data_IF_849369185507
#
_entry.id   IF_849369185507
#
_cell.length_a   1.000
_cell.length_b   1.000
_cell.length_c   1.000
_cell.angle_alpha   90.00
_cell.angle_beta   90.00
_cell.angle_gamma   90.00
#
_symmetry.space_group_name_H-M   'P 1'
#
loop_
_entity.id
_entity.type
_entity.pdbx_description
1 polymer ?
#
# COMPACT_ATOMS: atom_id res chain seq x y z
N UNK A 1 -2.52 4.57 -27.46
CA UNK A 1 -1.17 4.85 -26.89
C UNK A 1 -1.41 4.08 -25.38
N UNK A 2 -2.91 4.32 -24.50
CA UNK A 2 -3.06 3.90 -23.18
C UNK A 2 -2.83 2.43 -23.66
N UNK A 3 -3.14 1.31 -24.37
CA UNK A 3 -3.21 0.17 -24.20
C UNK A 3 -1.68 -0.73 -24.03
N UNK A 4 -0.88 0.09 -25.58
CA UNK A 4 0.87 -0.56 -25.81
C UNK A 4 1.29 -0.08 -24.55
N UNK A 5 0.89 1.15 -23.09
CA UNK A 5 1.59 1.38 -22.28
C UNK A 5 1.57 0.69 -21.39
N UNK A 6 -0.30 -0.42 -21.45
CA UNK A 6 -0.85 -0.74 -20.33
C UNK A 6 0.10 -2.22 -20.78
N UNK A 7 0.34 -2.66 -21.99
CA UNK A 7 1.00 -4.01 -22.50
C UNK A 7 2.28 -3.83 -21.94
N UNK A 8 2.99 -3.14 -21.87
CA UNK A 8 4.34 -2.99 -21.14
C UNK A 8 3.96 -3.48 -19.91
N UNK A 9 3.51 -2.51 -19.09
CA UNK A 9 2.98 -3.17 -17.73
C UNK A 9 2.91 -4.55 -17.54
N UNK A 10 1.79 -5.21 -17.91
CA UNK A 10 1.31 -6.64 -18.14
C UNK A 10 2.72 -7.40 -18.05
N UNK A 11 3.22 -7.14 -19.59
CA UNK A 11 4.79 -8.22 -19.45
C UNK A 11 6.10 -7.86 -18.35
N UNK A 12 6.05 -6.22 -17.80
CA UNK A 12 6.59 -6.34 -16.71
C UNK A 12 6.23 -7.44 -15.45
N UNK A 13 4.90 -6.91 -15.41
CA UNK A 13 4.41 -8.14 -14.17
C UNK A 13 4.37 -9.81 -14.55
N UNK A 14 3.99 -9.93 -15.57
CA UNK A 14 3.85 -11.11 -15.71
C UNK A 14 5.76 -12.16 -16.35
N UNK A 15 6.16 -11.62 -17.07
CA UNK A 15 6.97 -12.32 -17.42
C UNK A 15 8.40 -12.07 -17.02
N UNK A 16 8.35 -10.61 -16.49
CA UNK A 16 10.04 -10.13 -16.18
C UNK A 16 10.42 -10.60 -14.54
N UNK A 17 11.33 -11.30 -14.66
CA UNK A 17 11.84 -11.81 -13.21
C UNK A 17 12.25 -10.67 -12.58
N UNK A 18 11.81 -10.37 -11.05
CA UNK A 18 12.07 -9.36 -10.53
C UNK A 18 13.97 -10.14 -9.79
N UNK A 19 14.62 -9.58 -10.09
CA UNK A 19 16.36 -10.11 -9.96
C UNK A 19 16.39 -8.92 -8.62
N UNK A 20 17.40 -9.29 -7.53
CA UNK A 20 18.09 -8.44 -6.63
C UNK A 20 18.78 -9.22 -5.58
N UNK A 21 19.83 -8.52 -4.99
CA UNK A 21 20.97 -9.50 -4.20
C UNK A 21 19.89 -9.42 -2.26
N UNK A 22 19.09 -8.57 -2.63
CA UNK A 22 18.15 -8.19 -1.36
C UNK A 22 17.09 -7.62 -1.54
N UNK A 23 16.34 -7.15 -0.45
CA UNK A 23 14.67 -7.13 -1.02
C UNK A 23 14.71 -5.76 -1.26
N UNK A 24 15.40 -4.73 -0.64
CA UNK A 24 15.44 -3.26 -1.66
C UNK A 24 15.94 -3.28 -2.79
N UNK A 25 16.57 -4.18 -3.26
CA UNK A 25 17.69 -4.15 -4.88
C UNK A 25 16.49 -4.61 -5.62
N UNK A 26 15.68 -5.74 -5.29
CA UNK A 26 14.18 -6.31 -5.69
C UNK A 26 13.42 -5.38 -5.96
N UNK A 27 12.68 -4.73 -5.14
CA UNK A 27 12.26 -3.64 -5.28
C UNK A 27 12.34 -2.57 -6.49
N UNK A 28 13.52 -1.98 -5.73
CA UNK A 28 14.21 -0.92 -6.98
C UNK A 28 14.25 -1.45 -8.27
N UNK A 29 14.47 -2.74 -8.65
CA UNK A 29 14.38 -3.16 -10.38
C UNK A 29 12.98 -3.19 -10.47
N UNK A 30 12.36 -4.04 -10.13
CA UNK A 30 10.99 -3.75 -10.23
C UNK A 30 10.23 -2.43 -10.74
N UNK A 31 10.73 -1.51 -10.15
CA UNK A 31 10.28 -0.42 -10.07
C UNK A 31 11.00 0.72 -11.17
N UNK A 32 12.07 0.57 -10.85
CA UNK A 32 12.78 1.63 -11.83
C UNK A 32 12.55 2.12 -13.66
N UNK A 33 11.95 1.00 -14.07
CA UNK A 33 11.34 1.35 -15.34
C UNK A 33 10.39 1.16 -15.57
N UNK A 34 9.27 1.45 -14.94
CA UNK A 34 8.25 1.85 -14.76
C UNK A 34 6.88 2.68 -14.16
N UNK A 35 8.01 3.78 -13.23
CA UNK A 35 8.08 5.01 -12.39
C UNK A 35 6.83 5.43 -12.39
N UNK A 36 6.77 6.20 -13.86
CA UNK A 36 6.03 7.07 -14.54
C UNK A 36 4.92 6.54 -15.29
N UNK A 37 4.79 5.44 -15.67
CA UNK A 37 3.51 4.82 -16.37
C UNK A 37 3.09 4.04 -15.19
N UNK A 38 2.93 3.79 -14.03
CA UNK A 38 2.74 2.92 -12.90
C UNK A 38 1.86 3.00 -12.21
N UNK A 39 1.55 4.28 -11.83
CA UNK A 39 0.39 5.11 -11.47
C UNK A 39 -1.06 5.30 -12.27
N UNK A 40 -0.80 5.38 -13.36
CA UNK A 40 -2.56 4.98 -14.28
C UNK A 40 -2.41 3.56 -14.05
N UNK A 41 -1.59 2.72 -14.20
CA UNK A 41 -2.39 1.78 -14.42
C UNK A 41 -2.28 1.19 -12.70
N UNK A 42 -2.12 1.38 -11.79
CA UNK A 42 -2.24 1.32 -10.44
C UNK A 42 -3.65 2.19 -9.96
N UNK A 43 -4.14 3.12 -10.69
CA UNK A 43 -5.33 3.57 -10.40
C UNK A 43 -6.17 3.04 -10.47
N UNK A 44 -6.74 1.62 -12.00
CA UNK A 44 -7.25 1.17 -12.23
C UNK A 44 -7.10 -0.77 -11.72
N UNK A 45 -5.96 -0.48 -10.92
CA UNK A 45 -6.25 -1.94 -10.25
C UNK A 45 -6.39 -2.15 -8.39
N UNK A 46 -5.61 -0.87 -8.45
CA UNK A 46 -5.49 -0.34 -6.56
C UNK A 46 -7.36 -0.22 -6.00
N UNK A 47 -8.06 -0.88 -6.18
CA UNK A 47 -9.06 -0.07 -5.49
C UNK A 47 -9.11 0.12 -3.91
N UNK A 48 -10.16 0.73 -3.34
CA UNK A 48 -10.56 1.14 -1.89
C UNK A 48 -9.56 2.01 -1.12
N UNK A 49 -8.88 2.39 -2.07
CA UNK A 49 -7.77 3.68 -2.06
C UNK A 49 -8.42 4.91 -1.52
N UNK A 50 -9.39 5.06 -2.37
CA UNK A 50 -10.56 6.49 -2.15
C UNK A 50 -11.03 6.67 -0.94
N UNK A 51 -11.42 5.35 -0.88
CA UNK A 51 -12.76 4.98 0.53
C UNK A 51 -11.86 5.04 1.59
N UNK A 52 -11.18 4.51 1.49
CA UNK A 52 -9.69 4.62 3.11
C UNK A 52 -9.33 5.61 2.79
N UNK A 53 -9.27 6.73 2.48
CA UNK A 53 -8.17 8.27 2.73
C UNK A 53 -9.38 9.01 3.02
N UNK A 54 -10.84 8.67 2.49
CA UNK A 54 -12.13 9.39 2.68
C UNK A 54 -12.44 9.54 4.07
N UNK A 55 -12.40 8.13 4.72
CA UNK A 55 -12.50 7.76 5.88
C UNK A 55 -11.90 8.30 6.88
N UNK A 56 -10.50 7.93 6.96
CA UNK A 56 -9.02 8.45 8.15
C UNK A 56 -9.52 10.18 8.30
N UNK A 57 -9.98 10.27 9.14
CA UNK A 57 -9.78 11.68 10.11
C UNK A 57 -8.51 11.51 10.21
N UNK A 58 -7.87 12.95 9.55
CA UNK A 58 -6.30 13.42 9.95
C UNK A 58 -6.35 14.75 10.90
N UNK A 59 -5.75 14.82 11.87
CA UNK A 59 -5.94 15.90 12.72
C UNK A 59 -5.52 17.24 11.92
N UNK A 60 -5.65 18.21 12.36
CA UNK A 60 -5.63 19.51 11.74
C UNK A 60 -3.95 19.60 12.55
N UNK A 61 -2.50 19.65 11.85
CA UNK A 61 -1.04 19.96 12.46
C UNK A 61 -0.33 18.58 13.23
N UNK A 62 -1.47 17.73 12.82
CA UNK A 62 -0.98 16.01 12.94
C UNK A 62 0.23 15.54 12.08
N UNK A 63 0.84 13.99 12.29
CA UNK A 63 1.76 13.44 11.79
C UNK A 63 1.28 12.83 11.05
N UNK A 64 0.84 12.83 9.59
CA UNK A 64 0.55 11.42 8.70
C UNK A 64 2.31 10.25 8.49
N UNK A 65 1.91 9.42 8.64
CA UNK A 65 3.40 8.53 8.25
C UNK A 65 2.20 7.45 7.17
N UNK A 66 2.89 7.38 5.41
CA UNK A 66 2.88 6.39 4.57
C UNK A 66 3.83 5.39 4.43
N UNK A 67 3.63 4.10 4.63
CA UNK A 67 4.43 3.15 5.27
C UNK A 67 4.91 2.29 3.51
N UNK A 68 5.55 2.54 2.95
CA UNK A 68 5.28 1.60 1.25
C UNK A 68 4.58 2.65 0.50
N UNK A 69 5.09 4.22 1.02
CA UNK A 69 3.57 4.83 0.08
C UNK A 69 4.22 5.01 -1.36
N UNK A 70 5.73 4.73 -1.81
CA UNK A 70 5.57 4.61 -3.25
C UNK A 70 5.93 5.93 -4.26
N UNK A 71 5.34 6.64 -5.00
CA UNK A 71 5.23 7.77 -5.47
C UNK A 71 4.50 8.84 -4.82
N UNK A 72 4.37 8.89 -3.65
CA UNK A 72 3.33 9.07 -2.83
C UNK A 72 1.86 9.64 -3.49
N UNK A 73 1.56 8.73 -4.28
CA UNK A 73 0.11 9.08 -5.40
C UNK A 73 -1.54 9.30 -4.03
N UNK A 74 -1.09 8.80 -2.66
CA UNK A 74 -2.07 8.39 -1.81
C UNK A 74 -2.37 10.17 -1.38
N UNK A 75 -1.54 10.78 -0.73
CA UNK A 75 -1.74 12.10 -1.16
C UNK A 75 -2.82 12.86 -1.91
N UNK A 76 -2.86 12.80 -2.93
CA UNK A 76 -3.80 12.73 -3.75
C UNK A 76 -5.59 12.50 -3.32
N UNK A 77 -6.02 11.98 -2.80
CA UNK A 77 -7.02 11.77 -1.97
C UNK A 77 -7.18 12.76 -1.34
N UNK A 78 -6.21 13.28 -0.25
CA UNK A 78 -6.54 13.96 0.70
C UNK A 78 -5.69 15.34 0.06
N UNK A 79 -5.60 15.56 -0.80
CA UNK A 79 -4.82 16.96 -1.05
C UNK A 79 -5.59 18.30 -0.63
N UNK A 80 -7.21 18.62 -0.29
CA UNK A 80 -7.12 19.68 0.26
C UNK A 80 -6.99 19.48 2.28
N UNK A 81 -6.78 18.64 2.30
CA UNK A 81 -6.42 18.14 3.53
C UNK A 81 -4.87 18.26 4.03
N UNK A 82 -4.08 18.24 3.35
CA UNK A 82 -2.74 17.51 3.41
C UNK A 82 -2.20 19.31 3.74
N UNK A 83 -2.58 20.33 3.25
CA UNK A 83 -1.61 21.79 3.97
C UNK A 83 -2.38 22.05 5.52
N UNK A 84 -3.17 21.29 5.70
CA UNK A 84 -3.10 21.23 7.55
C UNK A 84 -2.84 19.83 7.76
N UNK A 85 -2.11 19.42 7.72
CA UNK A 85 -0.99 18.49 8.18
C UNK A 85 0.43 19.13 8.91
N UNK A 86 0.73 18.84 10.15
CA UNK A 86 1.98 19.41 10.70
C UNK A 86 2.97 18.95 10.14
N UNK A 87 3.19 17.21 9.61
CA UNK A 87 3.74 16.45 8.58
C UNK A 87 3.58 15.57 8.06
N UNK A 88 3.70 15.90 7.20
CA UNK A 88 3.99 14.15 6.11
C UNK A 88 5.11 13.05 6.21
N UNK A 89 5.02 11.86 5.83
CA UNK A 89 6.49 11.21 5.67
C UNK A 89 5.87 9.84 4.82
N UNK A 90 6.52 9.76 3.62
CA UNK A 90 6.30 8.80 2.81
C UNK A 90 7.33 7.53 2.70
N UNK A 91 7.01 6.81 2.83
CA UNK A 91 8.47 5.78 3.60
C UNK A 91 8.84 4.51 2.43
N UNK A 92 9.72 4.53 1.79
CA UNK A 92 9.46 3.15 0.70
C UNK A 92 10.82 2.98 0.49
N UNK A 93 10.90 1.50 0.30
CA UNK A 93 12.43 1.36 -0.50
C UNK A 93 12.90 1.43 -1.42
N UNK A 94 12.36 2.24 -3.08
CA UNK A 94 12.60 2.04 -4.03
C UNK A 94 12.67 3.85 -3.87
N UNK A 95 13.89 3.74 -4.26
CA UNK A 95 13.87 5.40 -4.48
C UNK A 95 14.04 5.63 -5.75
N UNK A 96 13.32 5.00 -6.97
CA UNK A 96 12.97 5.59 -8.24
C UNK A 96 11.88 6.36 -8.11
N UNK A 97 10.63 5.21 -7.03
CA UNK A 97 9.25 5.71 -6.71
C UNK A 97 9.31 6.91 -5.84
N UNK A 98 10.44 7.55 -4.90
CA UNK A 98 10.40 8.58 -3.68
C UNK A 98 10.84 9.39 -4.53
N UNK A 99 11.62 9.33 -6.08
CA UNK A 99 11.90 10.52 -6.60
C UNK A 99 10.56 11.27 -7.72
N UNK A 100 9.65 10.65 -7.97
CA UNK A 100 8.41 11.12 -8.25
C UNK A 100 7.82 11.22 -7.71
N UNK A 101 7.56 10.56 -6.13
CA UNK A 101 7.06 12.08 -4.85
C UNK A 101 7.66 13.07 -4.71
N UNK A 102 8.83 13.34 -4.56
CA UNK A 102 9.27 14.65 -4.25
C UNK A 102 8.99 15.48 -5.11
N UNK A 103 9.14 15.10 -6.71
CA UNK A 103 8.73 16.34 -7.84
C UNK A 103 7.20 16.45 -7.88
N UNK A 104 6.05 15.21 -6.67
CA UNK A 104 4.45 15.66 -6.96
C UNK A 104 4.65 16.60 -5.55
N UNK A 105 5.73 16.82 -4.68
CA UNK A 105 5.37 17.26 -3.55
C UNK A 105 5.85 18.57 -3.93
N UNK A 106 6.87 18.67 -4.50
CA UNK A 106 6.86 19.77 -5.62
C UNK A 106 5.90 20.83 -5.96
N UNK A 107 5.20 20.09 -7.12
CA UNK A 107 4.07 20.30 -8.15
C UNK A 107 3.14 21.27 -6.81
N UNK A 108 3.11 20.32 -5.78
CA UNK A 108 1.65 20.89 -4.85
C UNK A 108 1.96 21.85 -3.93
N UNK A 109 3.80 22.09 -4.00
CA UNK A 109 3.82 22.92 -2.72
C UNK A 109 3.78 22.33 -1.27
N UNK A 110 3.45 20.99 -1.38
CA UNK A 110 3.76 20.83 0.10
C UNK A 110 5.07 20.36 0.54
N UNK A 111 5.45 21.38 1.01
CA UNK A 111 6.78 21.93 1.91
C UNK A 111 7.02 20.55 3.06
N UNK A 112 5.86 20.36 3.83
CA UNK A 112 5.94 19.78 5.20
C UNK A 112 5.85 17.95 4.68
N UNK A 113 5.93 17.68 3.64
CA UNK A 113 5.77 15.85 3.24
C UNK A 113 7.07 15.99 2.84
N UNK A 114 7.82 14.72 3.42
CA UNK A 114 8.84 14.12 2.92
C UNK A 114 8.87 13.08 2.75
N UNK A 115 9.75 12.48 1.00
CA UNK A 115 10.01 11.01 0.83
C UNK A 115 11.33 10.58 1.56
N UNK A 116 11.02 9.60 2.46
CA UNK A 116 12.04 9.07 3.44
C UNK A 116 12.52 7.30 2.43
N UNK A 117 13.76 6.95 1.97
CA UNK A 117 13.85 6.30 1.44
C UNK A 117 14.30 5.05 3.00
N UNK A 118 13.50 4.23 3.27
CA UNK A 118 13.93 3.76 4.47
C UNK A 118 12.93 2.35 4.54
N UNK A 119 13.47 1.18 5.72
CA UNK A 119 12.42 -0.02 5.40
C UNK A 119 11.22 0.53 6.29
N UNK A 120 10.33 0.16 6.43
CA UNK A 120 8.58 0.33 7.04
C UNK A 120 9.00 -0.60 8.51
N UNK A 121 9.56 -1.53 8.18
CA UNK A 121 9.90 -2.41 9.65
C UNK A 121 10.41 -1.75 11.04
N UNK A 122 11.54 -1.09 10.73
CA UNK A 122 12.23 -0.37 11.27
C UNK A 122 11.99 1.00 11.22
N UNK A 123 11.99 1.83 10.55
CA UNK A 123 11.80 3.79 10.31
C UNK A 123 10.88 3.91 11.70
N UNK A 124 11.41 4.81 12.06
CA UNK A 124 10.72 6.01 12.75
C UNK A 124 10.13 7.02 12.65
N UNK A 125 9.39 7.73 12.54
CA UNK A 125 9.13 9.37 12.61
C UNK A 125 10.21 10.18 13.83
N UNK A 126 11.42 10.89 13.38
CA UNK A 126 11.85 11.95 14.21
C UNK A 126 11.75 12.10 15.68
N UNK A 127 10.44 12.67 15.59
CA UNK A 127 9.63 12.65 16.49
C UNK A 127 8.52 11.33 17.19
N UNK A 128 8.94 10.45 16.85
CA UNK A 128 9.11 9.22 17.85
C UNK A 128 7.43 8.50 17.34
N UNK A 129 6.36 9.71 17.52
CA UNK A 129 5.20 9.66 17.00
C UNK A 129 4.33 9.93 16.03
N UNK A 130 3.21 9.44 15.25
CA UNK A 130 2.07 9.23 14.09
C UNK A 130 1.05 9.68 14.72
N UNK A 131 0.36 9.72 14.15
CA UNK A 131 -1.29 10.58 14.96
C UNK A 131 -2.20 9.16 13.60
N UNK A 132 -1.67 9.34 12.21
CA UNK A 132 -1.82 8.65 11.49
C UNK A 132 -1.10 7.00 11.01
N UNK A 133 -1.21 6.60 10.80
CA UNK A 133 -0.37 5.50 10.16
C UNK A 133 -0.69 4.90 8.84
N UNK A 134 -0.46 4.56 7.62
CA UNK A 134 -1.00 3.80 6.62
C UNK A 134 -0.26 3.36 5.93
N UNK A 135 -0.90 1.87 5.45
CA UNK A 135 -0.32 1.02 4.43
C UNK A 135 -1.37 0.58 3.20
N UNK A 136 -0.83 1.19 1.83
CA UNK A 136 -1.73 0.97 0.51
C UNK A 136 -1.02 0.50 -0.44
N UNK A 137 -1.21 -1.36 -0.19
CA UNK A 137 -1.20 -2.17 -1.61
C UNK A 137 0.26 -2.40 -0.75
N UNK A 138 0.80 -2.57 0.49
CA UNK A 138 2.20 -2.87 0.34
C UNK A 138 2.84 -3.55 1.86
N UNK A 139 1.38 -4.13 2.30
CA UNK A 139 2.05 -5.24 3.29
C UNK A 139 1.91 -6.36 2.06
N UNK A 140 1.42 -6.37 1.03
CA UNK A 140 1.65 -7.91 0.81
C UNK A 140 3.10 -7.94 -0.45
N UNK A 141 3.59 -6.84 -0.31
CA UNK A 141 4.85 -7.14 -0.96
C UNK A 141 6.38 -7.05 0.11
N UNK A 142 5.62 -6.09 1.56
CA UNK A 142 6.74 -6.49 2.67
C UNK A 142 7.02 -7.76 2.84
N UNK A 143 8.08 -8.80 3.04
CA UNK A 143 7.91 -10.10 3.60
C UNK A 143 7.59 -10.19 4.83
N UNK A 144 8.11 -9.46 6.26
CA UNK A 144 8.17 -9.38 7.40
C UNK A 144 7.14 -8.30 7.74
N UNK A 145 5.79 -8.47 7.40
CA UNK A 145 4.74 -7.76 7.18
C UNK A 145 4.18 -7.24 8.57
N UNK A 146 4.20 -8.58 9.35
CA UNK A 146 4.22 -8.45 10.96
C UNK A 146 4.81 -7.23 11.62
N UNK A 147 6.38 -7.67 10.88
CA UNK A 147 6.75 -6.34 12.18
C UNK A 147 7.01 -5.10 11.55
N UNK A 148 6.12 -5.05 10.00
CA UNK A 148 5.88 -3.34 9.79
C UNK A 148 4.89 -2.78 10.37
N UNK A 149 3.65 -3.94 11.13
CA UNK A 149 2.37 -3.65 11.40
C UNK A 149 2.84 -3.47 12.88
N UNK A 150 3.18 -4.02 13.71
CA UNK A 150 4.00 -3.83 14.90
C UNK A 150 5.11 -2.60 15.03
N UNK A 151 5.65 -2.20 14.01
CA UNK A 151 6.73 -1.09 14.01
C UNK A 151 5.07 0.34 13.60
N UNK A 152 4.41 0.03 13.05
CA UNK A 152 3.40 0.71 13.42
C UNK A 152 2.76 1.72 14.29
N UNK A 153 2.77 -0.26 15.22
CA UNK A 153 2.05 0.22 16.45
C UNK A 153 2.84 1.33 17.32
N UNK A 154 3.98 0.61 17.32
CA UNK A 154 5.03 1.47 18.05
C UNK A 154 4.61 3.24 17.93
N UNK A 155 5.05 3.17 16.58
CA UNK A 155 4.98 4.70 16.38
C UNK A 155 3.40 5.75 16.08
N UNK A 156 3.09 4.90 16.71
CA UNK A 156 1.25 5.60 16.60
C UNK A 156 1.39 6.21 18.18
N UNK A 157 0.89 7.46 18.25
CA UNK A 157 0.44 7.93 19.22
C UNK A 157 -1.05 7.13 20.06
N UNK A 158 -0.88 7.27 21.64
CA UNK A 158 -2.32 6.84 21.57
C UNK A 158 -3.25 7.09 21.47
N UNK A 159 -4.58 6.71 20.75
CA UNK A 159 -5.87 7.02 19.89
C UNK A 159 -5.33 7.29 18.63
N UNK A 160 -4.93 7.30 18.58
CA UNK A 160 -3.49 7.37 16.66
C UNK A 160 -4.07 6.08 15.76
N UNK A 161 -4.65 6.38 14.50
CA UNK A 161 -5.31 5.54 13.63
C UNK A 161 -4.52 4.67 12.87
N UNK A 162 -4.31 3.85 12.22
CA UNK A 162 -4.11 3.03 11.69
C UNK A 162 -4.67 2.32 10.28
N UNK A 163 -4.61 2.80 8.95
CA UNK A 163 -5.38 2.74 7.95
C UNK A 163 -4.66 1.43 7.17
N UNK A 164 -4.97 0.74 6.72
CA UNK A 164 -4.95 -0.73 5.91
C UNK A 164 -5.54 -0.70 4.40
N UNK A 165 -5.11 -0.79 3.01
CA UNK A 165 -6.10 -1.24 2.07
C UNK A 165 -5.09 -2.01 1.53
N UNK A 166 -5.05 -3.30 0.88
CA UNK A 166 -4.48 -3.94 0.74
C UNK A 166 -4.88 -5.70 0.02
N UNK A 167 -4.71 -6.49 -0.68
CA UNK A 167 -4.85 -7.61 -1.42
C UNK A 167 -5.00 -8.74 -0.41
N UNK A 168 -5.68 -9.60 -0.65
CA UNK A 168 -6.06 -10.45 0.49
C UNK A 168 -6.70 -11.88 0.27
N UNK A 169 -6.43 -13.01 0.90
CA UNK A 169 -7.20 -14.03 0.95
C UNK A 169 -7.50 -14.45 2.17
N UNK A 170 -9.30 -14.61 2.20
CA UNK A 170 -9.97 -15.42 3.55
C UNK A 170 -9.15 -16.84 3.87
N UNK A 171 -9.00 -16.93 5.23
CA UNK A 171 -8.64 -17.89 6.01
C UNK A 171 -10.13 -19.05 5.48
N UNK A 172 -9.22 -20.18 5.45
CA UNK A 172 -10.45 -21.40 4.89
C UNK A 172 -11.18 -21.54 6.09
N UNK A 173 -11.56 -21.01 7.18
CA UNK A 173 -12.33 -20.93 8.22
C UNK A 173 -12.16 -19.31 8.76
N UNK A 174 -12.96 -18.53 7.91
CA UNK A 174 -13.39 -17.57 8.12
C UNK A 174 -13.79 -16.72 9.66
N UNK A 175 -13.12 -15.48 10.51
CA UNK A 175 -14.13 -15.70 11.71
C UNK A 175 -15.66 -14.81 11.09
N UNK A 176 -16.69 -15.18 12.12
CA UNK A 176 -17.58 -14.33 11.78
C UNK A 176 -17.98 -13.12 11.46
N UNK A 177 -18.73 -12.76 10.28
CA UNK A 177 -18.77 -11.53 9.71
C UNK A 177 -18.01 -11.42 8.62
N UNK A 178 -17.00 -12.03 8.75
CA UNK A 178 -15.64 -11.74 7.46
C UNK A 178 -16.28 -12.81 6.01
N UNK A 179 -15.73 -12.50 5.32
CA UNK A 179 -16.39 -13.04 3.49
C UNK A 179 -15.12 -14.69 4.18
N UNK A 180 -15.79 -15.44 3.11
CA UNK A 180 -15.27 -16.61 2.42
C UNK A 180 -14.89 -16.50 1.26
N UNK A 181 -14.18 -17.52 0.93
CA UNK A 181 -13.17 -17.17 -0.36
C UNK A 181 -13.35 -19.03 -0.49
N UNK A 182 -13.94 -19.25 -1.60
CA UNK A 182 -13.15 -20.61 -2.32
C UNK A 182 -11.98 -21.22 -2.70
N UNK A 183 -12.16 -22.44 -2.71
CA UNK A 183 -10.62 -23.05 -2.76
C UNK A 183 -10.11 -22.09 -4.22
N UNK A 184 -10.24 -21.57 -5.03
CA UNK A 184 -9.69 -21.27 -6.36
C UNK A 184 -9.55 -19.85 -6.11
N UNK A 185 -10.34 -19.13 -5.09
CA UNK A 185 -9.92 -17.94 -4.86
C UNK A 185 -8.30 -18.05 -4.34
N UNK A 186 -8.48 -18.75 -3.14
CA UNK A 186 -7.42 -19.01 -2.34
C UNK A 186 -6.16 -19.84 -2.62
N UNK A 187 -6.45 -20.19 -3.82
CA UNK A 187 -5.07 -21.11 -4.76
C UNK A 187 -4.81 -20.01 -6.08
N UNK A 188 -5.55 -19.43 -6.49
CA UNK A 188 -5.28 -19.05 -7.75
C UNK A 188 -4.28 -17.58 -7.84
N UNK A 189 -4.63 -16.29 -6.73
CA UNK A 189 -4.31 -14.95 -6.41
C UNK A 189 -3.23 -15.25 -5.44
N UNK A 190 -2.98 -16.21 -4.56
CA UNK A 190 -1.12 -15.95 -4.03
C UNK A 190 -0.54 -16.52 -5.20
N UNK A 191 -0.97 -17.47 -6.00
CA UNK A 191 0.26 -18.20 -6.86
C UNK A 191 0.47 -17.16 -8.15
N UNK A 192 -0.34 -16.43 -8.66
CA UNK A 192 -1.24 -15.35 -9.49
C UNK A 192 0.16 -14.25 -9.07
N UNK A 193 -0.24 -13.26 -7.52
CA UNK A 193 0.61 -12.51 -7.59
C UNK A 193 1.97 -12.74 -7.08
N UNK A 194 2.53 -13.82 -7.08
CA UNK A 194 3.75 -14.36 -6.27
C UNK A 194 5.14 -13.82 -7.68
N UNK A 195 4.53 -14.16 -8.84
CA UNK A 195 5.49 -13.47 -9.89
C UNK A 195 5.84 -12.09 -9.81
N UNK A 196 5.16 -11.08 -8.98
CA UNK A 196 5.16 -9.90 -8.93
C UNK A 196 5.73 -9.45 -7.55
N UNK A 197 6.34 -10.31 -6.55
CA UNK A 197 6.70 -10.54 -5.17
C UNK A 197 4.98 -9.42 -4.70
N UNK A 198 4.29 -9.74 -5.00
CA UNK A 198 2.98 -9.50 -4.19
C UNK A 198 2.57 -11.32 -3.49
N UNK A 199 2.48 -11.02 -2.33
CA UNK A 199 1.80 -11.89 -1.68
C UNK A 199 0.64 -11.73 -0.20
N UNK A 200 -0.67 -11.64 -0.83
CA UNK A 200 -1.79 -11.87 -0.42
C UNK A 200 -2.00 -13.05 0.61
N UNK A 201 -1.81 -12.18 1.89
CA UNK A 201 -2.25 -13.42 3.02
C UNK A 201 -3.29 -13.37 3.55
N UNK A 202 -3.67 -14.15 4.22
CA UNK A 202 -4.91 -14.35 5.11
C UNK A 202 -4.83 -13.71 6.35
N UNK A 203 -3.87 -13.48 7.42
CA UNK A 203 -3.61 -13.45 8.20
C UNK A 203 -3.40 -12.18 8.53
N UNK A 204 -2.90 -11.04 7.62
CA UNK A 204 -3.38 -9.67 7.73
C UNK A 204 -4.29 -8.67 8.38
N UNK A 205 -5.74 -8.81 8.06
CA UNK A 205 -6.99 -9.03 8.69
C UNK A 205 -7.19 -9.48 10.18
N UNK A 206 -6.62 -10.73 10.19
CA UNK A 206 -7.19 -11.36 11.78
C UNK A 206 -5.78 -10.61 12.89
N UNK A 207 -4.40 -10.24 12.15
CA UNK A 207 -3.05 -9.80 12.77
C UNK A 207 -3.76 -8.22 13.16
N UNK A 208 -3.94 -7.68 12.14
CA UNK A 208 -4.31 -6.12 12.60
C UNK A 208 -5.70 -6.05 13.67
N UNK A 209 -6.59 -6.94 13.74
CA UNK A 209 -7.85 -7.24 14.49
C UNK A 209 -7.21 -7.78 15.54
N UNK A 210 -6.10 -7.85 15.81
CA UNK A 210 -5.80 -8.43 17.35
C UNK A 210 -5.19 -7.57 18.14
N UNK A 211 -4.17 -6.12 17.01
CA UNK A 211 -3.56 -5.57 17.66
C UNK A 211 -4.33 -4.03 18.15
N UNK A 212 -5.02 -3.66 17.43
CA UNK A 212 -6.18 -2.52 17.09
C UNK A 212 -7.88 -3.07 17.31
N UNK A 213 -8.02 -1.42 18.03
CA UNK A 213 -9.79 -1.43 17.57
C UNK A 213 -10.03 -1.45 16.09
N UNK A 214 -10.93 -2.30 15.88
CA UNK A 214 -11.70 -2.45 14.50
C UNK A 214 -12.76 -1.06 14.61
N UNK A 215 -11.94 0.03 14.11
CA UNK A 215 -13.28 1.32 13.80
C UNK A 215 -13.87 1.21 12.66
N UNK A 216 -13.42 0.73 11.34
CA UNK A 216 -14.11 0.05 10.38
C UNK A 216 -13.45 -0.92 9.38
N UNK A 217 -14.27 -1.86 8.89
CA UNK A 217 -13.72 -2.29 8.24
C UNK A 217 -14.56 -2.88 6.70
N UNK A 218 -13.82 -2.99 5.71
CA UNK A 218 -14.36 -3.45 4.28
C UNK A 218 -13.78 -4.47 3.64
N UNK A 219 -14.50 -5.75 3.42
CA UNK A 219 -13.86 -6.67 2.66
C UNK A 219 -14.78 -6.45 1.65
N UNK A 220 -13.93 -6.52 -0.28
CA UNK A 220 -14.56 -6.09 -1.67
C UNK A 220 -13.73 -7.19 -2.96
N UNK A 221 -14.46 -7.06 -3.42
CA UNK A 221 -13.82 -7.52 -4.95
C UNK A 221 -13.64 -6.45 -5.86
N UNK A 222 -12.49 -6.45 -6.42
CA UNK A 222 -12.42 -5.55 -7.79
C UNK A 222 -11.72 -6.42 -8.91
N UNK A 223 -12.30 -5.39 -10.23
CA UNK A 223 -11.90 -6.54 -11.22
C UNK A 223 -10.68 -5.98 -11.75
N UNK A 224 -9.84 -6.68 -12.50
CA UNK A 224 -8.44 -6.88 -12.88
C UNK A 224 -8.47 -6.11 -14.08
N UNK A 225 -7.76 -5.43 -14.60
CA UNK A 225 -7.60 -4.44 -15.86
C UNK A 225 -7.67 -5.92 -17.00
N UNK A 226 -7.98 -5.69 -17.83
CA UNK A 226 -7.63 -6.73 -18.99
C UNK A 226 -8.18 -8.10 -18.64
N UNK A 227 -8.38 -8.61 -17.39
CA UNK A 227 -8.53 -10.54 -17.55
C UNK A 227 -10.60 -9.81 -17.23
N UNK A 228 -11.01 -10.12 -18.14
CA UNK A 228 -12.92 -10.33 -18.11
C UNK A 228 -12.70 -11.51 -17.08
N UNK A 229 -14.01 -11.38 -16.03
CA UNK A 229 -14.59 -12.30 -15.26
C UNK A 229 -13.94 -12.58 -14.22
N UNK A 230 -12.87 -12.20 -13.68
CA UNK A 230 -11.65 -12.57 -12.95
C UNK A 230 -11.40 -11.18 -11.88
N UNK A 231 -12.34 -11.32 -10.63
CA UNK A 231 -12.22 -10.28 -9.33
C UNK A 231 -10.89 -10.46 -8.74
N UNK A 232 -10.14 -9.68 -7.91
CA UNK A 232 -9.10 -9.74 -7.19
C UNK A 232 -9.98 -9.52 -5.42
N UNK A 233 -9.97 -9.88 -4.37
CA UNK A 233 -10.27 -9.44 -3.37
C UNK A 233 -9.12 -8.54 -2.55
N UNK A 234 -9.77 -7.36 -1.64
CA UNK A 234 -9.26 -6.92 -1.41
C UNK A 234 -9.79 -6.37 0.03
N UNK A 235 -9.56 -5.65 0.93
CA UNK A 235 -10.13 -5.37 2.30
C UNK A 235 -9.74 -3.58 2.78
#
# INVERSE_FOLDING_TARGET
>A
MAFLQDLKVLYHLALRPVRGKDHAARMENFYSGQAAAYDDFRKRLLHGREQLYQKIELPVGGTWVDLGGGTGANLEFIAERVPQLGRAYVVDLATSLLKVAEERFQQHGWQHVQAITADATKWQPPDGQADVVTFSYSLTMIPDWFAAIENALRMLKPGGVIGVVDFYVARKHAAQGMQRHGWFTRSFWPTWFANDNVFPSADHLPFLQSHFETLWTQESRSKVPYIPLVRTPYY
#
